data_IF_147484621102
#
_entry.id   IF_147484621102
#
_cell.length_a   1.000
_cell.length_b   1.000
_cell.length_c   1.000
_cell.angle_alpha   90.00
_cell.angle_beta   90.00
_cell.angle_gamma   90.00
#
_symmetry.space_group_name_H-M   'P 1'
#
loop_
_entity.id
_entity.type
_entity.pdbx_description
1 polymer ?
#
# COMPACT_ATOMS: atom_id res chain seq x y z
N UNK A 1 14.31 -1.86 17.45
CA UNK A 1 13.99 -2.18 16.43
C UNK A 1 15.05 -1.23 15.74
N UNK A 2 16.13 -2.41 14.65
CA UNK A 2 16.89 -1.12 13.97
C UNK A 2 16.72 -1.53 12.65
N UNK A 3 16.32 0.28 12.23
CA UNK A 3 15.96 -0.03 10.59
C UNK A 3 16.77 0.92 9.95
N UNK A 4 17.40 0.86 8.64
CA UNK A 4 17.58 1.05 7.38
C UNK A 4 16.47 1.51 6.12
N UNK A 5 16.73 2.64 6.17
CA UNK A 5 15.66 3.77 5.33
C UNK A 5 16.77 4.28 3.79
N UNK A 6 16.94 4.24 2.49
CA UNK A 6 17.26 4.12 1.61
C UNK A 6 16.55 4.85 0.99
N UNK A 7 17.07 6.62 0.91
CA UNK A 7 15.99 7.21 0.01
C UNK A 7 15.46 8.34 1.36
N UNK A 8 16.53 9.97 1.49
CA UNK A 8 16.19 10.88 2.01
C UNK A 8 14.18 11.73 1.45
N UNK A 9 13.84 11.15 0.78
CA UNK A 9 13.04 11.91 0.26
C UNK A 9 11.45 12.33 1.11
N UNK A 10 10.87 12.86 0.83
CA UNK A 10 9.28 13.29 1.37
C UNK A 10 8.96 11.69 2.38
N UNK A 11 9.23 10.46 1.36
CA UNK A 11 8.64 9.12 2.27
C UNK A 11 9.10 8.98 3.32
N UNK A 12 10.65 8.84 3.05
CA UNK A 12 11.69 8.19 3.90
C UNK A 12 12.24 9.14 4.72
N UNK A 13 12.15 10.65 4.57
CA UNK A 13 11.94 11.33 5.94
C UNK A 13 11.19 11.18 6.92
N UNK A 14 9.78 11.44 6.47
CA UNK A 14 8.55 11.77 7.41
C UNK A 14 8.57 10.22 7.83
N UNK A 15 8.95 9.05 7.33
CA UNK A 15 8.93 7.49 7.88
C UNK A 15 10.06 7.69 9.24
N UNK A 16 11.47 8.33 9.03
CA UNK A 16 12.17 8.25 10.32
C UNK A 16 12.01 9.43 11.34
N UNK A 17 11.56 10.12 10.87
CA UNK A 17 10.57 11.14 11.96
C UNK A 17 9.77 10.23 12.57
N UNK A 18 8.60 9.86 12.06
CA UNK A 18 7.23 9.05 12.89
C UNK A 18 8.42 7.98 13.72
N UNK A 19 9.44 7.13 12.98
CA UNK A 19 10.31 6.46 14.08
C UNK A 19 11.15 6.54 15.41
N UNK A 20 11.76 7.67 15.01
CA UNK A 20 12.39 8.65 15.90
C UNK A 20 11.64 9.16 16.80
N UNK A 21 10.33 9.87 16.59
CA UNK A 21 9.55 10.24 17.55
C UNK A 21 8.99 8.96 18.52
N UNK A 22 8.83 7.97 18.16
CA UNK A 22 8.33 6.94 19.17
C UNK A 22 9.75 6.56 19.92
N UNK A 23 10.65 6.61 19.45
CA UNK A 23 12.13 6.10 20.80
C UNK A 23 12.56 5.19 20.83
N UNK A 24 11.31 4.12 20.75
CA UNK A 24 11.94 2.38 20.28
C UNK A 24 13.02 1.81 19.45
N UNK A 25 13.15 2.55 18.31
CA UNK A 25 13.47 2.61 17.12
C UNK A 25 14.94 3.34 16.72
N UNK A 26 15.85 2.33 16.51
CA UNK A 26 17.45 2.94 15.79
C UNK A 26 16.93 2.73 14.43
N UNK A 27 17.47 4.42 13.55
CA UNK A 27 17.31 4.50 12.49
C UNK A 27 18.33 4.76 11.72
N UNK A 28 18.91 4.34 10.68
CA UNK A 28 19.77 4.86 9.89
C UNK A 28 19.33 5.45 8.68
N UNK A 29 19.32 6.91 7.79
CA UNK A 29 18.97 7.38 6.68
C UNK A 29 19.62 7.21 5.82
N UNK A 30 20.13 7.01 4.33
CA UNK A 30 20.48 7.07 3.37
C UNK A 30 20.23 7.92 2.24
N UNK A 31 21.21 9.58 1.85
CA UNK A 31 20.41 10.33 0.82
C UNK A 31 21.36 10.19 -0.10
N UNK A 32 21.66 10.13 -1.26
CA UNK A 32 22.51 10.90 -2.40
C UNK A 32 22.68 11.76 -2.60
N UNK A 33 21.77 12.92 -2.28
CA UNK A 33 21.73 14.09 -2.76
C UNK A 33 22.56 15.01 -2.07
N UNK A 34 23.20 15.79 -2.10
CA UNK A 34 23.94 16.76 -0.95
C UNK A 34 23.32 18.01 -0.58
N UNK A 35 21.98 18.67 -1.30
CA UNK A 35 21.54 19.73 -0.88
C UNK A 35 20.61 18.80 0.13
N UNK A 36 19.96 17.41 -0.05
CA UNK A 36 18.95 17.21 0.44
C UNK A 36 19.34 16.35 1.93
N UNK A 37 20.39 15.55 1.60
CA UNK A 37 21.73 15.51 2.85
C UNK A 37 21.64 16.42 4.86
N UNK A 38 22.42 17.56 3.74
CA UNK A 38 22.75 18.60 4.89
C UNK A 38 21.47 18.85 5.48
N UNK A 39 20.38 19.47 4.82
CA UNK A 39 19.01 19.45 5.53
C UNK A 39 18.66 18.62 6.38
N UNK A 40 18.99 17.22 6.56
CA UNK A 40 18.20 15.97 6.65
C UNK A 40 19.65 15.99 8.47
N UNK A 41 20.54 16.32 7.93
CA UNK A 41 21.86 15.84 8.96
C UNK A 41 21.77 16.92 9.84
N UNK A 42 21.14 18.29 10.04
CA UNK A 42 20.70 19.05 10.69
C UNK A 42 19.79 18.88 11.56
N UNK A 43 18.54 17.65 10.96
CA UNK A 43 17.41 17.15 11.93
C UNK A 43 17.81 15.95 12.52
N UNK A 44 18.39 15.04 11.82
CA UNK A 44 18.84 13.60 12.07
C UNK A 44 20.44 13.20 13.09
N UNK A 45 21.03 14.69 12.53
CA UNK A 45 22.91 14.30 13.06
C UNK A 45 23.27 13.10 12.52
N UNK A 46 24.40 12.21 13.06
CA UNK A 46 24.66 10.83 12.76
C UNK A 46 24.26 10.11 12.46
N UNK A 47 22.79 10.43 12.07
CA UNK A 47 22.03 9.20 11.62
C UNK A 47 21.31 9.40 10.46
N UNK A 48 21.84 10.35 9.81
CA UNK A 48 21.93 10.13 8.21
C UNK A 48 23.40 9.95 7.36
N UNK A 49 23.71 9.30 6.44
CA UNK A 49 24.49 8.89 5.55
C UNK A 49 24.35 9.34 4.43
N UNK A 50 25.14 9.97 3.71
CA UNK A 50 25.59 10.44 1.83
C UNK A 50 26.23 9.66 1.37
N UNK A 51 25.13 9.94 0.06
CA UNK A 51 25.89 8.23 -0.76
C UNK A 51 24.67 7.60 -1.58
N UNK A 52 25.40 7.28 -2.64
CA UNK A 52 23.97 6.29 -3.35
C UNK A 52 23.78 4.83 -2.45
N UNK A 53 22.66 4.06 -2.31
CA UNK A 53 22.36 3.29 -1.46
C UNK A 53 22.13 1.74 -2.17
N UNK A 54 22.67 2.13 -3.79
CA UNK A 54 22.82 0.62 -4.52
C UNK A 54 24.11 0.39 -4.34
N UNK A 55 25.81 1.13 -3.73
CA UNK A 55 26.34 1.30 -3.65
C UNK A 55 27.01 0.30 -2.12
N UNK A 56 27.60 -0.69 -2.65
CA UNK A 56 27.80 -1.70 -1.56
C UNK A 56 28.73 -1.03 -0.36
N UNK A 57 29.69 -0.24 -0.27
CA UNK A 57 30.16 1.09 0.64
C UNK A 57 29.37 1.49 1.50
N UNK A 58 28.33 1.76 0.48
CA UNK A 58 27.11 2.71 1.27
C UNK A 58 26.60 2.24 2.12
N UNK A 59 26.46 1.24 1.93
CA UNK A 59 25.33 0.52 2.68
C UNK A 59 26.24 -0.26 3.64
N UNK A 60 27.16 -0.67 3.07
CA UNK A 60 28.30 -0.64 4.94
C UNK A 60 28.58 0.25 5.86
N UNK A 61 29.02 1.52 5.09
CA UNK A 61 29.19 2.60 6.04
C UNK A 61 27.70 3.03 7.19
N UNK A 62 26.95 2.30 6.17
CA UNK A 62 25.64 3.28 6.69
C UNK A 62 25.17 1.89 7.78
N UNK A 63 26.06 0.69 8.28
CA UNK A 63 25.66 -0.29 9.08
C UNK A 63 24.70 -1.47 8.67
N UNK A 64 24.65 -1.51 7.42
CA UNK A 64 24.10 -3.17 7.21
C UNK A 64 24.45 -4.43 7.23
N UNK A 65 26.11 -4.12 7.59
CA UNK A 65 26.88 -5.36 8.10
C UNK A 65 26.26 -5.62 9.41
N UNK A 66 26.07 -5.25 9.94
CA UNK A 66 25.01 -5.33 11.23
C UNK A 66 23.71 -5.47 10.92
N UNK A 67 23.21 -6.93 10.55
CA UNK A 67 21.66 -6.65 9.83
C UNK A 67 20.64 -6.02 10.25
N UNK A 68 20.15 -4.53 9.89
CA UNK A 68 18.77 -4.38 10.54
C UNK A 68 17.74 -5.37 9.94
N UNK A 69 17.03 -4.75 11.27
CA UNK A 69 15.59 -5.85 11.76
C UNK A 69 14.36 -5.49 10.50
N UNK A 70 14.88 -4.43 9.73
CA UNK A 70 14.38 -3.81 8.67
C UNK A 70 15.02 -2.84 7.70
N UNK A 71 15.00 -3.46 5.88
CA UNK A 71 15.44 -2.17 5.20
C UNK A 71 13.93 -1.79 4.39
N UNK A 72 14.15 -0.31 4.55
CA UNK A 72 13.22 0.23 3.79
C UNK A 72 13.78 0.91 2.62
N UNK A 73 13.97 0.51 1.23
CA UNK A 73 13.90 0.76 0.29
C UNK A 73 13.03 1.82 -0.43
N UNK A 74 13.06 3.47 -0.30
CA UNK A 74 11.84 4.01 -0.59
C UNK A 74 12.60 5.31 -1.42
N UNK A 75 13.62 5.13 -2.19
CA UNK A 75 14.18 5.94 -3.12
C UNK A 75 12.72 6.91 -4.54
N UNK A 76 13.10 7.64 -5.05
CA UNK A 76 12.41 8.26 -6.55
C UNK A 76 12.40 7.11 -7.51
N UNK A 77 13.10 5.91 -7.82
CA UNK A 77 13.83 4.88 -8.64
C UNK A 77 13.19 3.36 -8.33
N UNK A 78 12.56 3.01 -9.29
CA UNK A 78 12.33 1.78 -9.02
C UNK A 78 13.58 0.36 -9.23
N UNK A 79 14.23 0.59 -9.85
CA UNK A 79 15.66 0.10 -10.47
C UNK A 79 16.43 0.10 -9.23
N UNK A 80 16.80 1.42 -8.72
CA UNK A 80 17.54 1.33 -7.32
C UNK A 80 16.69 0.38 -5.99
N UNK A 81 15.48 0.94 -5.78
CA UNK A 81 14.58 -0.19 -5.16
C UNK A 81 14.84 -1.54 -5.34
N UNK A 82 14.89 -1.62 -6.37
CA UNK A 82 14.87 -3.21 -6.82
C UNK A 82 16.88 -3.94 -5.99
N UNK A 83 17.56 -2.92 -6.91
CA UNK A 83 19.12 -3.71 -5.88
C UNK A 83 19.16 -3.46 -4.89
N UNK A 84 18.63 -2.00 -4.38
CA UNK A 84 19.02 -1.88 -2.33
C UNK A 84 18.13 -3.01 -2.02
N UNK A 85 17.37 -3.52 -2.01
CA UNK A 85 16.20 -4.79 -1.90
C UNK A 85 17.03 -6.50 -1.98
N UNK A 86 17.19 -6.32 -2.78
CA UNK A 86 18.29 -7.62 -2.95
C UNK A 86 19.07 -7.87 -2.90
N UNK A 87 20.14 -6.57 -2.60
CA UNK A 87 21.70 -6.56 -1.79
C UNK A 87 21.19 -6.68 -0.03
N UNK A 88 20.03 -6.17 0.18
CA UNK A 88 19.82 -6.58 1.51
C UNK A 88 18.88 -7.88 1.95
N UNK A 89 18.71 -8.68 0.56
CA UNK A 89 18.42 -9.85 0.98
C UNK A 89 19.16 -10.89 0.82
N UNK A 90 20.08 -10.72 -0.02
CA UNK A 90 20.67 -11.86 -0.56
C UNK A 90 22.22 -11.58 -0.19
N UNK A 91 22.74 -10.67 -0.20
CA UNK A 91 23.91 -10.47 0.84
C UNK A 91 23.99 -9.95 2.01
N UNK A 92 23.06 -9.41 2.57
CA UNK A 92 23.36 -9.04 4.15
C UNK A 92 22.52 -9.98 4.92
N UNK A 93 21.27 -10.73 4.43
CA UNK A 93 20.69 -11.78 5.15
C UNK A 93 19.56 -11.13 5.71
N UNK A 94 18.69 -9.41 5.06
CA UNK A 94 17.97 -9.25 6.22
C UNK A 94 16.76 -9.62 6.20
N UNK A 95 16.15 -9.39 7.48
CA UNK A 95 14.84 -10.55 7.48
C UNK A 95 13.95 -10.31 6.81
N UNK A 96 13.86 -8.54 6.47
CA UNK A 96 13.01 -7.85 6.37
C UNK A 96 13.01 -6.85 5.46
N UNK A 97 12.34 -6.76 4.02
CA UNK A 97 12.63 -5.46 3.33
C UNK A 97 11.47 -4.97 2.76
N UNK A 98 11.60 -3.84 2.93
CA UNK A 98 10.20 -3.50 2.08
C UNK A 98 10.53 -2.32 1.25
N UNK A 99 9.88 -2.31 -0.24
CA UNK A 99 10.18 -1.55 -0.79
C UNK A 99 9.09 -0.58 -1.65
N UNK A 100 9.13 0.17 -2.27
CA UNK A 100 8.77 1.33 -2.84
C UNK A 100 8.54 0.92 -3.89
N UNK A 101 7.52 1.12 -4.79
CA UNK A 101 7.47 0.77 -6.09
C UNK A 101 6.71 2.22 -6.45
N UNK A 102 7.58 2.86 -7.18
CA UNK A 102 6.89 3.92 -8.25
C UNK A 102 5.54 3.91 -9.28
N UNK A 103 6.12 3.14 -10.16
CA UNK A 103 5.40 2.98 -11.25
C UNK A 103 5.18 1.26 -10.93
N UNK A 104 3.48 1.21 -10.79
CA UNK A 104 2.66 0.35 -10.89
C UNK A 104 3.28 -0.72 -11.90
N UNK A 105 3.24 -0.49 -13.04
CA UNK A 105 3.93 -1.59 -14.06
C UNK A 105 5.17 -2.15 -13.75
N UNK A 106 5.97 -1.64 -12.96
CA UNK A 106 6.98 -2.54 -12.43
C UNK A 106 6.93 -3.59 -11.17
N UNK A 107 5.76 -3.94 -10.71
CA UNK A 107 5.21 -4.59 -9.69
C UNK A 107 5.77 -5.89 -10.02
N UNK A 108 5.51 -6.14 -11.07
CA UNK A 108 5.55 -7.86 -11.88
C UNK A 108 7.15 -8.33 -11.58
N UNK A 109 8.16 -7.27 -11.57
CA UNK A 109 9.46 -7.11 -11.46
C UNK A 109 10.09 -7.77 -9.57
N UNK A 110 9.50 -7.01 -8.73
CA UNK A 110 9.40 -7.31 -7.75
C UNK A 110 8.87 -8.58 -6.89
N UNK A 111 7.96 -8.70 -7.64
CA UNK A 111 6.95 -10.12 -7.41
C UNK A 111 7.97 -11.02 -7.49
N UNK A 112 8.57 -11.18 -8.97
CA UNK A 112 9.57 -12.34 -9.72
C UNK A 112 10.57 -12.24 -8.63
N UNK A 113 11.14 -11.26 -8.10
CA UNK A 113 12.47 -11.52 -7.29
C UNK A 113 11.89 -11.39 -5.67
N UNK A 114 11.08 -11.78 -5.36
CA UNK A 114 10.60 -12.37 -4.52
C UNK A 114 10.36 -11.04 -2.86
N UNK A 115 10.65 -9.86 -3.90
CA UNK A 115 10.73 -9.06 -3.06
C UNK A 115 9.26 -8.27 -2.34
N UNK A 116 9.24 -8.11 -1.14
CA UNK A 116 7.44 -8.33 -0.24
C UNK A 116 7.76 -8.26 1.13
N UNK A 117 7.66 -7.16 1.72
CA UNK A 117 5.84 -6.64 0.86
C UNK A 117 6.86 -5.37 0.23
N UNK A 118 6.09 -4.94 -0.61
CA UNK A 118 6.03 -3.94 -1.21
C UNK A 118 4.82 -2.69 -1.25
N UNK A 119 5.10 -1.45 -1.79
CA UNK A 119 4.07 -0.40 -1.49
C UNK A 119 4.52 0.50 -2.89
N UNK A 120 3.01 0.87 -2.87
CA UNK A 120 2.80 1.72 -4.09
C UNK A 120 1.82 2.96 -3.65
N UNK A 121 2.80 4.41 -3.83
CA UNK A 121 1.65 5.23 -3.41
C UNK A 121 1.15 5.71 -4.34
N UNK A 122 1.25 5.57 -5.66
CA UNK A 122 0.72 6.07 -7.39
C UNK A 122 -0.51 5.05 -7.31
N UNK A 123 -0.66 3.38 -7.31
CA UNK A 123 -1.61 3.45 -6.81
C UNK A 123 -2.38 3.35 -5.87
N UNK A 124 -2.27 3.52 -4.45
CA UNK A 124 -2.96 3.80 -3.34
C UNK A 124 -3.73 5.89 -3.99
N UNK A 125 -3.30 6.28 -4.45
CA UNK A 125 -3.88 7.70 -5.00
C UNK A 125 -4.55 7.48 -5.93
N UNK A 126 -4.12 6.76 -6.83
CA UNK A 126 -4.91 6.14 -7.74
C UNK A 126 -6.62 5.42 -7.95
N UNK A 127 -6.37 4.72 -6.69
CA UNK A 127 -7.92 4.58 -5.69
C UNK A 127 -8.57 5.12 -5.74
N UNK A 128 -7.90 6.37 -4.81
CA UNK A 128 -8.78 7.43 -4.05
C UNK A 128 -9.04 8.58 -5.23
N UNK A 129 -8.22 8.69 -6.34
CA UNK A 129 -9.14 9.49 -7.30
C UNK A 129 -9.87 8.61 -8.23
N UNK A 130 -10.03 7.55 -8.33
CA UNK A 130 -10.83 6.46 -9.09
C UNK A 130 -12.56 7.03 -8.44
N UNK A 131 -12.35 6.82 -7.05
CA UNK A 131 -13.42 6.98 -6.15
C UNK A 131 -14.38 8.04 -6.16
N UNK A 132 -13.84 8.93 -6.26
CA UNK A 132 -13.77 10.46 -6.69
C UNK A 132 -14.56 10.96 -7.90
N UNK A 133 -14.07 10.18 -9.28
CA UNK A 133 -14.44 10.07 -10.31
C UNK A 133 -16.13 9.61 -10.68
N UNK A 134 -16.99 10.01 -11.21
CA UNK A 134 -18.39 9.55 -11.14
C UNK A 134 -18.60 8.72 -12.12
N UNK A 135 -17.64 8.08 -12.64
CA UNK A 135 -18.15 7.01 -13.91
C UNK A 135 -18.04 5.51 -13.75
N UNK A 136 -17.37 5.43 -12.39
CA UNK A 136 -17.37 4.17 -11.75
C UNK A 136 -18.32 3.31 -10.93
N UNK A 137 -18.93 2.41 -11.49
CA UNK A 137 -19.94 2.12 -10.42
C UNK A 137 -18.76 0.94 -9.29
N UNK A 138 -18.00 0.17 -9.90
CA UNK A 138 -16.96 -0.12 -8.74
C UNK A 138 -15.85 0.09 -8.84
N UNK A 139 -15.51 0.46 -7.70
CA UNK A 139 -13.70 1.14 -6.97
C UNK A 139 -12.84 0.12 -5.95
N UNK A 140 -11.90 0.04 -6.35
CA UNK A 140 -10.86 -0.60 -5.97
C UNK A 140 -10.41 0.09 -5.23
N UNK A 141 -10.67 0.08 -3.64
CA UNK A 141 -9.93 1.26 -2.48
C UNK A 141 -8.70 0.41 -2.13
N UNK A 142 -8.79 -0.85 -1.44
CA UNK A 142 -7.71 -1.91 -1.03
C UNK A 142 -7.41 -3.29 -1.87
N UNK A 143 -6.14 -3.58 -1.48
CA UNK A 143 -5.81 -4.57 -1.96
C UNK A 143 -4.89 -5.45 -0.53
N UNK A 144 -5.40 -6.24 -0.34
CA UNK A 144 -4.66 -7.08 0.83
C UNK A 144 -3.91 -7.98 0.19
N UNK A 145 -2.40 -8.10 -0.31
CA UNK A 145 -2.15 -9.47 -0.56
C UNK A 145 -1.73 -10.40 0.23
N UNK A 146 -1.67 -10.23 1.82
CA UNK A 146 -0.93 -11.32 2.13
C UNK A 146 -2.27 -12.53 2.68
N UNK A 147 -3.53 -11.80 2.58
CA UNK A 147 -4.67 -12.36 2.73
C UNK A 147 -5.53 -12.97 1.60
N UNK A 148 -4.86 -12.14 0.25
CA UNK A 148 -5.31 -12.68 -0.74
C UNK A 148 -6.94 -12.25 -0.87
N UNK A 149 -7.21 -11.06 -0.64
CA UNK A 149 -8.22 -10.56 -0.39
C UNK A 149 -8.46 -8.62 -1.28
N UNK A 150 -9.07 -8.21 -1.50
CA UNK A 150 -9.58 -6.42 -1.97
C UNK A 150 -10.78 -6.11 -1.44
N UNK A 151 -10.89 -4.85 -1.07
CA UNK A 151 -11.98 -4.28 -0.53
C UNK A 151 -12.20 -3.12 -1.44
N UNK A 152 -13.61 -3.21 -2.22
CA UNK A 152 -13.91 -2.54 -3.10
C UNK A 152 -15.11 -1.87 -2.33
N UNK A 153 -15.27 -0.57 -3.32
CA UNK A 153 -16.42 0.29 -2.82
C UNK A 153 -17.92 0.12 -4.14
N UNK A 154 -19.16 -0.01 -4.45
CA UNK A 154 -20.20 -0.33 -5.12
C UNK A 154 -21.35 0.60 -4.75
N UNK A 155 -21.34 1.89 -6.01
CA UNK A 155 -22.84 2.70 -5.89
C UNK A 155 -24.21 1.84 -5.93
N UNK A 156 -25.08 1.84 -5.56
CA UNK A 156 -26.26 0.84 -5.78
C UNK A 156 -27.06 2.51 -7.35
N UNK A 157 -27.22 2.12 -7.96
CA UNK A 157 -28.08 3.05 -8.88
C UNK A 157 -29.65 2.56 -9.36
N UNK A 158 -29.97 3.32 -9.57
CA UNK A 158 -31.61 3.28 -9.91
C UNK A 158 -31.75 2.27 -10.76
N UNK A 159 -32.57 0.99 -10.44
CA UNK A 159 -33.10 0.09 -11.30
C UNK A 159 -31.54 -1.23 -11.34
N UNK A 160 -30.49 -0.91 -10.48
CA UNK A 160 -29.65 -1.87 -9.78
C UNK A 160 -30.24 -3.26 -9.36
N UNK A 161 -29.53 -4.71 -9.80
CA UNK A 161 -30.36 -5.81 -9.44
C UNK A 161 -30.86 -5.93 -8.02
N UNK A 162 -29.80 -5.31 -7.02
CA UNK A 162 -29.90 -5.29 -5.72
C UNK A 162 -30.80 -4.52 -5.33
N UNK A 163 -31.01 -3.37 -5.54
CA UNK A 163 -31.93 -2.98 -4.99
C UNK A 163 -33.49 -2.80 -4.55
N UNK A 164 -33.82 -2.46 -3.26
CA UNK A 164 -35.23 -3.23 -2.86
C UNK A 164 -34.90 -4.44 -2.16
N UNK A 165 -33.37 -5.45 -2.41
CA UNK A 165 -33.50 -6.83 -2.13
C UNK A 165 -32.77 -6.57 -0.73
N UNK A 166 -32.65 -7.14 0.33
CA UNK A 166 -31.92 -7.64 1.62
C UNK A 166 -30.35 -8.16 0.88
N UNK A 167 -29.11 -7.90 1.94
CA UNK A 167 -28.44 -8.48 1.78
C UNK A 167 -28.82 -10.17 1.41
N UNK A 168 -29.31 -11.20 2.36
CA UNK A 168 -29.67 -12.38 2.65
C UNK A 168 -29.83 -12.88 1.44
N UNK A 169 -30.68 -12.52 0.73
CA UNK A 169 -31.35 -12.84 -0.71
C UNK A 169 -30.88 -12.05 -2.32
N UNK A 170 -29.54 -11.66 -1.79
CA UNK A 170 -28.52 -11.86 -2.45
C UNK A 170 -27.20 -13.08 -2.64
N UNK A 171 -27.17 -13.47 -4.45
CA UNK A 171 -26.83 -14.63 -4.70
C UNK A 171 -24.84 -14.10 -5.03
N UNK A 172 -24.45 -13.10 -3.83
CA UNK A 172 -23.27 -13.48 -3.45
C UNK A 172 -22.36 -13.96 -3.83
N UNK A 173 -20.72 -13.78 -4.78
CA UNK A 173 -19.77 -14.56 -5.02
C UNK A 173 -18.92 -15.28 -3.95
N UNK A 174 -18.84 -16.67 -3.97
CA UNK A 174 -18.54 -17.13 -2.80
C UNK A 174 -16.80 -16.65 -2.41
N UNK A 175 -16.51 -16.29 -1.64
CA UNK A 175 -15.80 -15.65 -0.96
C UNK A 175 -15.80 -14.05 -1.03
N UNK A 176 -16.88 -13.42 -1.00
CA UNK A 176 -17.52 -12.26 -0.77
C UNK A 176 -18.36 -11.92 0.05
N UNK A 177 -18.45 -10.37 0.45
CA UNK A 177 -18.91 -10.18 2.05
C UNK A 177 -19.43 -8.72 1.70
N UNK A 178 -20.80 -8.37 2.07
CA UNK A 178 -20.73 -6.83 1.77
C UNK A 178 -20.35 -6.52 3.45
N UNK A 179 -19.71 -5.01 3.73
CA UNK A 179 -19.06 -4.57 5.11
C UNK A 179 -19.96 -3.89 5.83
N UNK A 180 -20.04 -2.92 4.58
CA UNK A 180 -20.92 -1.36 5.44
C UNK A 180 -21.69 -0.95 4.72
N UNK A 181 -22.53 -0.29 4.70
CA UNK A 181 -23.62 0.62 3.11
C UNK A 181 -23.44 1.99 4.00
N UNK A 182 -23.22 3.26 2.85
CA UNK A 182 -23.26 4.39 3.15
C UNK A 182 -24.60 5.03 2.78
N UNK A 183 -25.35 5.75 3.60
CA UNK A 183 -26.68 6.44 3.24
C UNK A 183 -26.87 7.73 3.56
N UNK A 184 -26.70 8.60 2.93
CA UNK A 184 -27.12 9.77 3.34
C UNK A 184 -25.96 10.70 4.40
N UNK A 185 -24.59 9.92 3.89
CA UNK A 185 -23.89 10.64 4.82
C UNK A 185 -23.63 9.47 6.03
N UNK A 186 -24.45 8.67 6.48
CA UNK A 186 -24.49 7.27 7.62
C UNK A 186 -23.77 6.08 7.26
N UNK A 187 -22.64 5.63 7.76
CA UNK A 187 -22.60 4.15 7.91
C UNK A 187 -23.11 3.43 8.99
N UNK A 188 -23.62 2.47 8.30
CA UNK A 188 -24.32 1.02 8.98
C UNK A 188 -23.41 -0.27 8.42
N UNK A 189 -23.38 -0.82 9.69
CA UNK A 189 -22.90 -2.94 9.03
C UNK A 189 -23.84 -3.49 8.27
N UNK A 190 -23.20 -3.53 7.06
CA UNK A 190 -24.26 -4.77 5.96
C UNK A 190 -24.72 -6.24 6.90
N UNK A 191 -25.71 -6.18 7.37
CA UNK A 191 -26.03 -7.36 8.13
C UNK A 191 -27.27 -8.03 7.15
N UNK A 192 -27.42 -9.37 7.05
CA UNK A 192 -28.21 -10.41 6.02
C UNK A 192 -29.93 -9.61 6.00
N UNK A 193 -30.50 -8.71 6.83
CA UNK A 193 -31.71 -8.42 7.15
C UNK A 193 -32.02 -6.88 6.65
N UNK A 194 -29.99 -6.21 6.32
CA UNK A 194 -30.26 -5.04 5.41
C UNK A 194 -30.69 -4.56 4.26
N UNK A 195 -31.52 -3.72 3.92
CA UNK A 195 -31.89 -4.09 2.24
C UNK A 195 -31.32 -2.52 1.86
N UNK A 196 -30.81 -2.99 0.84
CA UNK A 196 -29.85 -1.69 -0.51
C UNK A 196 -31.05 -1.14 -0.77
N UNK A 197 -30.51 0.14 -1.02
CA UNK A 197 -31.53 1.74 -1.76
C UNK A 197 -30.63 1.93 -2.76
N UNK A 198 -31.88 2.40 -3.61
CA UNK A 198 -30.62 3.55 -4.86
C UNK A 198 -30.01 4.54 -4.19
N UNK A 199 -28.81 4.71 -4.49
CA UNK A 199 -27.83 5.82 -4.06
C UNK A 199 -27.02 5.26 -2.49
N UNK A 200 -27.11 3.89 -2.32
CA UNK A 200 -26.60 3.53 -0.99
C UNK A 200 -24.89 3.20 -1.57
N UNK A 201 -24.00 3.53 -0.93
CA UNK A 201 -22.46 3.13 -1.53
C UNK A 201 -21.90 1.93 -0.62
N UNK A 202 -21.96 1.01 -1.07
CA UNK A 202 -21.73 -0.80 -0.46
C UNK A 202 -20.65 -0.87 -0.35
N UNK A 203 -19.74 -1.01 0.86
CA UNK A 203 -18.28 -1.35 0.71
C UNK A 203 -18.39 -2.90 0.94
N UNK A 204 -17.24 -3.19 0.22
CA UNK A 204 -17.27 -5.32 0.34
C UNK A 204 -15.83 -5.49 0.19
N UNK A 205 -15.88 -6.82 0.70
CA UNK A 205 -14.85 -7.64 0.77
C UNK A 205 -14.92 -8.65 0.04
N UNK A 206 -13.97 -9.08 -0.68
CA UNK A 206 -13.80 -9.96 -2.14
C UNK A 206 -12.25 -10.92 -2.68
N UNK A 207 -12.73 -12.04 -2.67
CA UNK A 207 -11.29 -12.47 -3.12
C UNK A 207 -10.92 -12.14 -4.63
N UNK A 208 -9.49 -11.78 -5.05
CA UNK A 208 -8.75 -11.33 -6.51
C UNK A 208 -9.78 -12.38 -7.83
N UNK A 209 -10.48 -11.59 -8.49
CA UNK A 209 -10.84 -12.01 -9.89
C UNK A 209 -12.74 -12.03 -9.19
N UNK A 210 -13.40 -11.89 -8.29
CA UNK A 210 -14.77 -11.52 -7.95
C UNK A 210 -15.21 -10.68 -8.33
N UNK A 211 -14.77 -9.56 -9.08
CA UNK A 211 -15.26 -7.91 -9.26
C UNK A 211 -16.30 -8.27 -10.07
N UNK A 212 -16.40 -8.88 -11.08
CA UNK A 212 -17.03 -9.34 -12.45
C UNK A 212 -18.42 -10.17 -11.75
N UNK A 213 -18.08 -10.83 -11.09
CA UNK A 213 -19.40 -11.41 -10.37
C UNK A 213 -20.08 -10.66 -9.48
N UNK A 214 -19.24 -9.85 -8.78
CA UNK A 214 -20.15 -9.17 -7.62
C UNK A 214 -20.82 -8.18 -8.24
N UNK A 215 -19.97 -7.39 -9.34
CA UNK A 215 -20.79 -6.20 -9.67
C UNK A 215 -22.30 -6.42 -10.80
N UNK A 216 -21.79 -8.23 -11.54
CA UNK A 216 -23.35 -8.64 -12.01
C UNK A 216 -24.24 -9.13 -11.24
N UNK A 217 -24.02 -9.14 -9.59
CA UNK A 217 -24.82 -9.48 -8.55
C UNK A 217 -25.59 -8.02 -7.91
N UNK A 218 -24.53 -6.93 -7.92
CA UNK A 218 -25.02 -5.48 -7.50
C UNK A 218 -25.53 -5.07 -8.37
N UNK A 219 -25.01 -4.69 -9.51
CA UNK A 219 -25.34 -3.41 -10.45
C UNK A 219 -25.95 -4.25 -11.70
N UNK A 220 -26.15 -3.31 -12.68
CA UNK A 220 -26.67 -3.69 -14.23
C UNK A 220 -25.55 -3.94 -15.43
N UNK A 221 -25.38 -5.12 -15.40
CA UNK A 221 -24.06 -4.94 -17.17
C UNK A 221 -24.40 -3.98 -17.80
#
# INVERSE_FOLDING_TARGET
MYLLIAGGGKVGANFARMLLKDGRHEVTLIEQRHDRFERLEREFEHQVHLGDATEIYVLERAGIARPPDVVAALTGDDEDNLIISQLSQEKYGVPKVIARVNDPRNQAHFDLLGISPTVSATRGLMALIEHEVPEHDLVHLLELRKENLEIVEVQIDEGAPAAGKRVEKLDLPEGSRLISIMRNGRSEIAVGSTELQPGDQVLAILQPGKEDELRRVLLKS
#
